data_IF_009390434401
#
_entry.id   IF_009390434401
#
_cell.length_a   1.000
_cell.length_b   1.000
_cell.length_c   1.000
_cell.angle_alpha   90.00
_cell.angle_beta   90.00
_cell.angle_gamma   90.00
#
_symmetry.space_group_name_H-M   'P 1'
#
loop_
_entity.id
_entity.type
_entity.pdbx_description
1 polymer ?
#
# COMPACT_ATOMS: atom_id res chain seq x y z
N UNK A 1 21.36 7.23 4.67
CA UNK A 1 20.88 7.29 3.21
C UNK A 1 19.79 7.68 2.66
N UNK A 2 18.60 7.66 3.32
CA UNK A 2 17.29 8.03 2.61
C UNK A 2 17.34 10.13 2.33
N UNK A 3 17.90 10.20 3.35
CA UNK A 3 18.23 12.04 3.08
C UNK A 3 19.07 12.38 1.71
N UNK A 4 20.06 11.54 2.01
CA UNK A 4 21.05 11.65 0.64
C UNK A 4 20.45 11.72 -0.77
N UNK A 5 20.08 10.52 -0.93
CA UNK A 5 18.48 10.25 -1.68
C UNK A 5 17.79 11.12 -2.90
N UNK A 6 17.24 11.98 -1.54
CA UNK A 6 15.83 12.82 -1.39
C UNK A 6 17.01 14.45 -2.32
N UNK A 7 18.05 14.35 -1.58
CA UNK A 7 18.59 15.34 -2.26
C UNK A 7 19.76 15.20 -3.77
N UNK A 8 20.19 13.69 -4.12
CA UNK A 8 20.35 13.54 -5.29
C UNK A 8 18.90 13.78 -6.06
N UNK A 9 17.89 13.26 -5.74
CA UNK A 9 16.79 13.59 -6.37
C UNK A 9 16.23 14.92 -6.89
N UNK A 10 16.84 15.82 -5.88
CA UNK A 10 15.84 16.78 -6.02
C UNK A 10 15.04 17.26 -5.16
N UNK A 11 14.63 16.33 -4.46
CA UNK A 11 13.67 16.95 -3.35
C UNK A 11 13.48 17.72 -2.39
N UNK A 12 14.65 17.68 -2.02
CA UNK A 12 15.45 18.57 -0.80
C UNK A 12 16.61 19.06 -1.35
N UNK A 13 16.52 20.57 -0.91
CA UNK A 13 16.62 21.74 -0.88
C UNK A 13 17.15 22.79 0.00
N UNK A 14 18.60 23.09 1.03
CA UNK A 14 18.87 23.44 2.19
C UNK A 14 18.00 23.20 2.79
N UNK A 15 17.85 21.84 3.29
CA UNK A 15 17.12 21.56 4.12
C UNK A 15 15.52 21.70 4.11
N UNK A 16 14.87 22.10 2.71
CA UNK A 16 13.51 22.58 2.80
C UNK A 16 13.06 21.09 1.86
N UNK A 17 11.87 20.64 2.34
CA UNK A 17 11.41 19.54 1.26
C UNK A 17 10.62 20.78 -0.01
N UNK A 18 11.13 19.77 -1.09
CA UNK A 18 10.02 20.60 -2.56
C UNK A 18 9.07 19.86 -2.60
N UNK A 19 7.55 20.10 -1.74
CA UNK A 19 6.66 19.94 -2.26
C UNK A 19 5.91 19.37 -3.86
N UNK A 20 6.27 20.40 -4.61
CA UNK A 20 5.75 20.40 -5.71
C UNK A 20 6.54 19.65 -6.97
N UNK A 21 7.56 19.06 -6.65
CA UNK A 21 8.52 18.42 -7.27
C UNK A 21 7.89 16.44 -6.84
N UNK A 22 7.41 16.54 -5.86
CA UNK A 22 6.79 14.78 -5.90
C UNK A 22 5.61 14.81 -6.41
N UNK A 23 6.07 13.29 -7.61
CA UNK A 23 5.13 12.99 -8.30
C UNK A 23 3.95 12.35 -7.75
N UNK A 24 2.34 12.74 -7.84
CA UNK A 24 1.12 11.87 -7.79
C UNK A 24 1.43 10.68 -8.67
N UNK A 25 0.97 9.60 -8.63
CA UNK A 25 0.77 8.71 -9.29
C UNK A 25 -0.54 8.15 -9.11
N UNK A 26 -1.18 8.22 -10.13
CA UNK A 26 -2.85 8.09 -10.01
C UNK A 26 -2.90 6.31 -10.54
N UNK A 27 -3.07 5.67 -9.70
CA UNK A 27 -2.97 3.80 -9.49
C UNK A 27 -4.05 3.64 -10.39
N UNK A 28 -4.39 3.87 -11.46
CA UNK A 28 -6.37 3.62 -12.15
C UNK A 28 -6.00 2.28 -12.02
N UNK A 29 -5.42 1.45 -12.35
CA UNK A 29 -5.22 -0.12 -12.91
C UNK A 29 -5.19 -1.29 -11.14
N UNK A 30 -5.36 -0.57 -9.93
CA UNK A 30 -5.81 -0.87 -8.98
C UNK A 30 -6.99 -2.18 -8.72
N UNK A 31 -6.70 -3.42 -8.59
CA UNK A 31 -8.71 -4.07 -8.60
C UNK A 31 -9.12 -3.54 -7.60
N UNK A 32 -10.69 -3.40 -7.93
CA UNK A 32 -11.63 -2.57 -6.93
C UNK A 32 -12.30 -3.41 -6.67
N UNK A 33 -12.76 -3.03 -5.16
CA UNK A 33 -13.76 -3.44 -4.23
C UNK A 33 -15.19 -3.98 -5.06
N UNK A 34 -16.09 -5.03 -5.01
CA UNK A 34 -16.96 -5.32 -5.12
C UNK A 34 -18.15 -5.31 -4.10
N UNK A 35 -19.26 -4.27 -4.16
CA UNK A 35 -19.97 -4.53 -3.37
C UNK A 35 -19.30 -3.74 -2.05
N UNK A 36 -19.90 -3.93 -0.38
CA UNK A 36 -19.54 -3.55 0.63
C UNK A 36 -18.84 -3.99 1.23
N UNK A 37 -18.48 -3.65 2.40
CA UNK A 37 -17.63 -4.49 3.77
C UNK A 37 -16.00 -4.95 3.48
N UNK A 38 -16.23 -5.07 2.19
CA UNK A 38 -14.47 -5.21 1.68
C UNK A 38 -13.50 -4.30 1.95
N UNK A 39 -13.61 -2.51 2.05
CA UNK A 39 -12.61 -1.46 1.66
C UNK A 39 -11.22 -1.57 2.79
N UNK A 40 -11.37 -1.83 4.13
CA UNK A 40 -10.69 -2.51 4.78
C UNK A 40 -9.49 -3.43 4.75
N UNK A 41 -10.03 -4.44 4.02
CA UNK A 41 -8.96 -5.73 3.46
C UNK A 41 -8.42 -5.33 2.49
N UNK A 42 -9.27 -4.45 1.42
CA UNK A 42 -8.07 -4.21 0.41
C UNK A 42 -7.26 -3.25 0.61
N UNK A 43 -7.38 -2.13 1.51
CA UNK A 43 -6.25 -1.18 2.07
C UNK A 43 -5.33 -2.47 2.60
N UNK A 44 -5.32 -3.19 3.22
CA UNK A 44 -4.45 -4.42 3.90
C UNK A 44 -3.75 -4.68 2.99
N UNK A 45 -4.62 -5.38 1.89
CA UNK A 45 -3.96 -6.18 0.72
C UNK A 45 -2.61 -4.88 -0.22
N UNK A 46 -3.27 -3.96 0.02
CA UNK A 46 -2.48 -2.76 -1.02
C UNK A 46 -1.16 -2.74 -0.51
N UNK A 47 -1.50 -2.71 1.09
CA UNK A 47 -0.02 -1.72 1.86
C UNK A 47 0.86 -3.66 1.92
N UNK A 48 0.49 -4.48 2.23
CA UNK A 48 1.50 -5.83 2.06
C UNK A 48 2.04 -6.20 0.61
N UNK A 49 0.98 -5.88 -0.65
CA UNK A 49 1.54 -6.20 -1.96
C UNK A 49 2.80 -5.52 -2.26
N UNK A 50 2.50 -4.12 -1.82
CA UNK A 50 3.34 -2.68 -2.33
C UNK A 50 4.94 -3.12 -1.62
N UNK A 51 4.89 -3.06 -0.04
CA UNK A 51 5.62 -3.19 0.41
C UNK A 51 6.42 -4.61 0.43
N UNK A 52 6.22 -5.55 -0.11
CA UNK A 52 6.21 -6.57 -0.79
C UNK A 52 7.11 -6.34 -2.06
N UNK A 53 7.02 -5.51 -2.44
CA UNK A 53 7.19 -5.09 -4.26
C UNK A 53 5.92 -6.27 -5.34
N UNK A 54 5.11 -6.89 -4.74
CA UNK A 54 3.68 -7.50 -5.36
C UNK A 54 3.23 -6.55 -6.38
N UNK A 55 2.65 -6.75 -7.29
CA UNK A 55 1.37 -6.29 -8.27
C UNK A 55 0.32 -6.29 -7.26
N UNK A 56 -0.10 -5.60 -7.30
CA UNK A 56 -1.67 -4.89 -7.31
C UNK A 56 -2.90 -5.56 -7.98
N UNK A 57 -2.34 -5.94 -9.45
CA UNK A 57 -3.13 -6.68 -10.16
C UNK A 57 -3.30 -8.47 -9.72
N UNK A 58 -2.87 -8.95 -8.78
CA UNK A 58 -2.89 -10.04 -7.95
C UNK A 58 -3.98 -10.40 -6.70
N UNK A 59 -4.48 -9.23 -6.53
CA UNK A 59 -5.45 -9.19 -4.96
C UNK A 59 -6.71 -9.53 -5.87
N UNK A 60 -6.85 -10.72 -5.61
CA UNK A 60 -8.27 -11.59 -6.29
C UNK A 60 -9.64 -11.07 -4.87
N UNK A 61 -10.50 -10.82 -5.82
CA UNK A 61 -11.92 -10.53 -4.81
C UNK A 61 -12.49 -11.89 -4.32
N UNK A 62 -12.31 -12.91 -4.76
CA UNK A 62 -12.89 -14.16 -4.04
C UNK A 62 -11.80 -14.83 -3.15
N UNK A 63 -10.92 -14.11 -3.11
CA UNK A 63 -9.68 -14.46 -1.69
C UNK A 63 -10.14 -13.72 -0.36
N UNK A 64 -11.16 -12.56 -0.37
CA UNK A 64 -11.19 -11.62 0.79
C UNK A 64 -11.64 -12.02 1.95
N UNK A 65 -12.79 -13.03 1.58
CA UNK A 65 -13.55 -13.69 3.07
C UNK A 65 -12.37 -14.93 3.70
N UNK A 66 -11.17 -15.41 2.76
CA UNK A 66 -10.46 -15.92 3.25
C UNK A 66 -9.29 -15.06 4.05
N UNK A 67 -8.68 -13.80 3.61
CA UNK A 67 -8.11 -13.03 4.16
C UNK A 67 -8.59 -12.26 5.30
N UNK A 68 -9.83 -12.05 5.49
CA UNK A 68 -10.70 -11.40 6.72
C UNK A 68 -10.58 -12.55 7.98
N UNK A 69 -10.91 -13.62 7.36
CA UNK A 69 -10.56 -15.02 8.41
C UNK A 69 -8.76 -15.04 8.54
N UNK A 70 -8.08 -14.81 8.11
CA UNK A 70 -6.57 -15.03 8.42
C UNK A 70 -6.46 -14.17 9.22
N UNK A 71 -6.65 -12.73 8.73
CA UNK A 71 -6.79 -11.52 9.51
C UNK A 71 -7.11 -11.74 10.67
N UNK A 72 -8.21 -12.35 11.29
CA UNK A 72 -8.79 -12.27 12.43
C UNK A 72 -8.05 -13.24 13.02
N UNK A 73 -7.65 -14.56 13.03
CA UNK A 73 -6.60 -15.51 13.37
C UNK A 73 -5.28 -14.31 13.98
N UNK A 74 -4.83 -14.10 12.80
CA UNK A 74 -3.25 -13.11 13.73
C UNK A 74 -3.92 -12.26 14.49
N UNK A 75 -4.41 -11.38 14.91
CA UNK A 75 -5.27 -10.25 15.68
C UNK A 75 -5.13 -11.60 17.04
N UNK A 76 -5.87 -12.49 16.92
CA UNK A 76 -6.60 -13.33 17.86
C UNK A 76 -4.99 -13.82 18.68
N UNK A 77 -4.01 -14.23 17.75
CA UNK A 77 -2.72 -14.95 18.31
C UNK A 77 -1.63 -13.95 18.82
N UNK A 78 -2.29 -12.64 18.41
CA UNK A 78 -0.98 -11.55 18.81
C UNK A 78 0.17 -11.20 17.65
N UNK A 79 -0.07 -11.70 16.48
CA UNK A 79 1.11 -11.82 15.27
C UNK A 79 0.26 -10.93 14.48
N UNK A 80 0.88 -9.62 14.77
CA UNK A 80 1.04 -8.48 13.59
C UNK A 80 2.38 -7.72 13.08
#
# INVERSE_FOLDING_TARGET
MLLRLLEEAGYISDGLIHKSKWPVNHVMDAPQQVGGGDCGMYILKYYEFLTSNVDLAKISHDLMSFFQLKLALQLLQGYW
#
